data_IF_374843297180
#
_entry.id   IF_374843297180
#
_cell.length_a   1.000
_cell.length_b   1.000
_cell.length_c   1.000
_cell.angle_alpha   90.00
_cell.angle_beta   90.00
_cell.angle_gamma   90.00
#
_symmetry.space_group_name_H-M   'P 1'
#
loop_
_entity.id
_entity.type
_entity.pdbx_description
1 polymer ?
#
# COMPACT_ATOMS: atom_id res chain seq x y z
N UNK A 1 -10.56 16.24 -8.76
CA UNK A 1 -8.80 16.81 -9.28
C UNK A 1 -7.88 15.76 -8.94
N UNK A 2 -7.23 14.77 -9.51
CA UNK A 2 -6.40 13.83 -9.54
C UNK A 2 -5.17 14.33 -8.65
N UNK A 3 -4.54 14.22 -7.74
CA UNK A 3 -3.78 14.19 -6.85
C UNK A 3 -2.45 13.79 -7.41
N UNK A 4 -1.07 14.37 -7.49
CA UNK A 4 -0.33 13.90 -7.87
C UNK A 4 0.75 12.03 -7.30
N UNK A 5 -0.37 12.12 -6.18
CA UNK A 5 0.02 11.07 -5.20
C UNK A 5 -0.73 9.89 -5.52
N UNK A 6 -2.18 10.28 -6.27
CA UNK A 6 -3.36 9.16 -6.73
C UNK A 6 -2.50 9.19 -7.73
N UNK A 7 -2.39 9.59 -8.64
CA UNK A 7 -1.54 9.27 -10.16
C UNK A 7 -0.43 8.53 -9.83
N UNK A 8 0.57 8.57 -8.91
CA UNK A 8 1.57 7.68 -8.47
C UNK A 8 1.02 6.33 -7.93
N UNK A 9 -0.01 6.51 -7.42
CA UNK A 9 -0.76 5.35 -6.71
C UNK A 9 -1.18 4.54 -7.86
N UNK A 10 -2.36 4.75 -8.67
CA UNK A 10 -2.74 4.33 -9.75
C UNK A 10 -1.52 3.85 -10.73
N UNK A 11 -0.15 4.22 -11.07
CA UNK A 11 0.74 3.81 -12.00
C UNK A 11 1.45 2.33 -11.09
N UNK A 12 1.64 2.74 -9.77
CA UNK A 12 2.20 1.47 -9.02
C UNK A 12 1.47 0.52 -9.11
N UNK A 13 -0.09 0.62 -8.99
CA UNK A 13 -0.94 -0.34 -9.57
C UNK A 13 -1.10 -1.19 -10.69
N UNK A 14 -0.86 -0.10 -11.71
CA UNK A 14 -0.98 -0.45 -13.15
C UNK A 14 0.16 -1.50 -13.09
N UNK A 15 1.58 -0.98 -12.67
CA UNK A 15 2.67 -2.06 -13.50
C UNK A 15 2.50 -2.93 -11.91
N UNK A 16 1.73 -3.63 -10.91
CA UNK A 16 1.80 -4.59 -9.95
C UNK A 16 0.88 -5.40 -10.64
N UNK A 17 -0.19 -5.28 -11.28
CA UNK A 17 -1.13 -6.23 -12.53
C UNK A 17 -0.20 -6.03 -13.75
N UNK A 18 1.29 -6.19 -13.76
CA UNK A 18 1.85 -6.85 -14.87
C UNK A 18 1.90 -5.84 -16.30
N UNK A 19 1.35 -4.71 -16.38
CA UNK A 19 1.09 -3.51 -17.43
C UNK A 19 2.21 -3.20 -17.11
N UNK A 20 2.72 -2.27 -18.64
CA UNK A 20 3.95 -1.91 -18.66
C UNK A 20 3.64 -0.17 -19.24
N UNK A 21 4.72 0.78 -18.57
CA UNK A 21 4.71 2.06 -19.64
C UNK A 21 5.58 2.42 -20.59
N UNK A 22 5.32 2.81 -21.46
CA UNK A 22 6.41 3.71 -22.47
C UNK A 22 6.22 5.19 -22.13
N UNK A 23 7.80 4.88 -22.26
CA UNK A 23 8.21 6.57 -22.02
C UNK A 23 8.29 7.08 -22.59
N UNK A 24 7.93 6.66 -24.61
CA UNK A 24 8.29 7.57 -25.72
C UNK A 24 7.22 6.56 -26.61
N UNK A 25 7.01 7.19 -27.63
CA UNK A 25 5.61 6.99 -28.69
C UNK A 25 6.49 5.74 -29.54
N UNK A 26 7.68 5.57 -29.96
CA UNK A 26 8.61 4.82 -30.60
C UNK A 26 9.16 3.80 -29.32
N UNK A 27 9.47 4.06 -28.36
CA UNK A 27 10.48 3.21 -27.68
C UNK A 27 9.90 2.85 -26.06
N UNK A 28 11.33 1.79 -25.05
CA UNK A 28 11.25 1.53 -24.52
C UNK A 28 9.95 1.67 -23.29
N UNK A 29 9.08 0.19 -23.47
CA UNK A 29 8.26 -0.05 -22.28
C UNK A 29 9.09 -1.18 -21.00
N UNK A 30 8.85 0.45 -20.01
CA UNK A 30 9.26 0.17 -18.94
C UNK A 30 8.70 -0.84 -17.82
N UNK A 31 9.09 -2.00 -17.41
CA UNK A 31 8.45 -3.14 -16.11
C UNK A 31 9.35 -3.25 -15.19
N UNK A 32 8.50 -2.76 -13.96
CA UNK A 32 9.38 -2.43 -12.76
C UNK A 32 8.93 -4.02 -11.56
N UNK A 33 9.86 -4.90 -11.37
CA UNK A 33 8.82 -6.31 -10.95
C UNK A 33 8.47 -5.97 -9.52
N UNK A 34 9.39 -5.08 -8.71
CA UNK A 34 9.71 -4.70 -7.52
C UNK A 34 8.91 -3.48 -7.54
N UNK A 35 7.46 -3.26 -7.22
CA UNK A 35 7.19 -1.80 -7.12
C UNK A 35 7.18 -1.30 -5.85
N UNK A 36 7.00 -1.99 -4.89
CA UNK A 36 7.15 -1.95 -3.10
C UNK A 36 7.98 -2.85 -2.48
N UNK A 37 8.60 -2.44 -1.68
CA UNK A 37 9.97 -2.67 -0.93
C UNK A 37 9.80 -2.07 0.48
N UNK A 38 9.08 -3.66 1.37
CA UNK A 38 8.76 -3.18 2.61
C UNK A 38 7.57 -2.61 3.03
N UNK A 39 7.81 -1.41 3.51
CA UNK A 39 6.86 0.13 3.40
C UNK A 39 6.63 1.19 2.58
N UNK A 40 7.46 1.16 1.71
CA UNK A 40 7.69 2.11 0.94
C UNK A 40 7.96 1.41 -1.10
N UNK A 41 7.41 2.45 -1.61
CA UNK A 41 8.00 2.02 -3.14
C UNK A 41 9.40 2.06 -3.62
N UNK A 42 9.75 1.09 -4.31
CA UNK A 42 11.10 0.54 -4.20
C UNK A 42 11.91 1.90 -4.83
N UNK A 43 13.36 2.22 -4.84
CA UNK A 43 13.83 3.18 -5.07
C UNK A 43 13.93 3.73 -6.52
N UNK A 44 13.72 2.30 -7.33
CA UNK A 44 13.69 1.95 -9.06
C UNK A 44 12.24 2.65 -9.25
N UNK A 45 11.36 2.42 -8.67
CA UNK A 45 10.14 3.25 -9.12
C UNK A 45 9.57 4.83 -8.52
N UNK A 46 10.33 5.01 -7.73
CA UNK A 46 10.76 6.26 -7.50
C UNK A 46 11.14 7.40 -8.17
N UNK A 47 12.39 6.93 -8.65
CA UNK A 47 13.12 7.45 -9.67
C UNK A 47 12.93 7.23 -11.39
N UNK A 48 12.09 6.07 -11.62
CA UNK A 48 11.41 6.22 -12.46
C UNK A 48 9.94 7.24 -12.70
N UNK A 49 9.21 7.18 -11.36
CA UNK A 49 7.87 8.43 -11.26
C UNK A 49 8.69 9.65 -11.15
N UNK A 50 9.32 9.97 -10.78
CA UNK A 50 10.87 10.96 -11.02
C UNK A 50 10.66 11.47 -12.41
N UNK A 51 11.25 11.04 -13.27
CA UNK A 51 11.53 11.36 -14.57
C UNK A 51 10.69 11.59 -15.37
N UNK A 52 9.26 10.70 -15.14
CA UNK A 52 8.31 10.97 -16.13
C UNK A 52 7.36 12.09 -15.54
N UNK A 53 7.36 12.41 -14.24
CA UNK A 53 6.66 13.22 -13.86
C UNK A 53 7.54 14.67 -13.94
N UNK A 54 8.52 14.91 -14.45
CA UNK A 54 9.26 16.30 -14.95
C UNK A 54 9.69 16.57 -15.94
N UNK A 55 10.41 15.37 -16.55
CA UNK A 55 10.77 15.74 -18.22
C UNK A 55 9.74 14.50 -19.03
N UNK A 56 8.67 13.76 -18.88
CA UNK A 56 8.38 12.71 -19.66
C UNK A 56 7.08 12.51 -19.69
N UNK A 57 6.27 13.15 -19.29
CA UNK A 57 4.73 13.44 -18.41
C UNK A 57 4.13 13.33 -20.39
N UNK A 58 4.48 14.08 -20.94
CA UNK A 58 3.38 14.58 -22.30
C UNK A 58 3.72 13.05 -23.17
N UNK A 59 5.06 12.54 -22.83
CA UNK A 59 5.58 11.53 -23.93
C UNK A 59 5.49 9.86 -23.49
N UNK A 60 5.18 10.13 -22.29
CA UNK A 60 4.76 8.56 -21.56
C UNK A 60 3.40 8.12 -21.61
N UNK A 61 2.97 6.98 -22.06
CA UNK A 61 1.67 6.24 -22.38
C UNK A 61 1.75 4.91 -21.65
N UNK A 62 0.58 4.90 -20.92
CA UNK A 62 0.25 3.74 -20.41
C UNK A 62 -0.27 2.61 -21.12
N UNK A 63 0.53 1.54 -21.25
CA UNK A 63 0.44 0.30 -22.74
C UNK A 63 -0.84 -0.30 -22.32
N UNK A 64 -2.19 -0.09 -23.11
CA UNK A 64 -3.43 -0.74 -23.57
C UNK A 64 -4.19 0.76 -23.23
N UNK A 65 -3.71 1.80 -22.95
CA UNK A 65 -4.72 2.90 -22.71
C UNK A 65 -3.74 3.89 -24.19
N UNK A 66 -5.01 5.29 -24.48
CA UNK A 66 -4.69 6.58 -25.41
C UNK A 66 -3.89 7.34 -24.51
N UNK A 67 -4.32 7.01 -22.86
CA UNK A 67 -4.06 8.10 -22.22
C UNK A 67 -2.58 8.40 -21.48
N UNK A 68 -2.15 9.51 -22.18
CA UNK A 68 -0.54 10.29 -21.31
C UNK A 68 -0.88 10.45 -20.25
N UNK A 69 0.50 10.22 -19.27
CA UNK A 69 0.71 11.00 -17.96
C UNK A 69 0.62 12.12 -17.38
N UNK A 70 1.11 13.13 -18.63
CA UNK A 70 0.14 14.27 -18.30
C UNK A 70 -0.89 15.02 -18.25
N UNK A 71 -1.78 13.85 -18.84
CA UNK A 71 -3.37 14.08 -19.19
C UNK A 71 -3.76 13.63 -17.74
N UNK A 72 -2.92 12.37 -17.30
CA UNK A 72 -3.86 11.65 -15.77
C UNK A 72 -3.62 12.85 -14.88
N UNK A 73 -2.22 13.66 -14.87
CA UNK A 73 -1.85 14.98 -14.26
C UNK A 73 -2.48 16.08 -14.16
N UNK A 74 -3.41 16.28 -15.43
CA UNK A 74 -3.86 17.46 -15.33
C UNK A 74 -5.44 17.75 -14.83
N UNK A 75 -6.16 18.89 -14.71
CA UNK A 75 -7.26 18.79 -13.62
C UNK A 75 -8.28 18.48 -14.41
N UNK A 76 -7.94 18.06 -15.70
CA UNK A 76 -9.44 17.29 -16.57
C UNK A 76 -9.90 15.68 -15.67
N UNK A 77 -9.28 14.86 -15.27
CA UNK A 77 -8.88 13.86 -14.73
C UNK A 77 -9.06 13.51 -12.78
N UNK A 78 -9.98 12.83 -12.46
CA UNK A 78 -10.30 12.50 -11.37
C UNK A 78 -9.92 10.40 -11.50
N UNK A 79 -9.06 10.29 -10.05
CA UNK A 79 -8.97 9.28 -10.02
C UNK A 79 -10.24 8.38 -8.80
N UNK A 80 -10.77 7.85 -9.11
CA UNK A 80 -11.90 6.88 -8.76
C UNK A 80 -12.02 5.59 -8.56
N UNK A 81 -11.87 4.92 -7.33
CA UNK A 81 -12.08 3.38 -7.22
C UNK A 81 -13.35 2.51 -8.54
N UNK A 82 -12.65 1.67 -8.68
CA UNK A 82 -13.17 0.39 -9.24
C UNK A 82 -14.47 -0.15 -8.90
N UNK A 83 -15.62 0.00 -9.09
CA UNK A 83 -16.79 -0.66 -8.27
C UNK A 83 -16.58 -2.05 -8.25
N UNK A 84 -16.07 -2.68 -8.89
CA UNK A 84 -15.51 -4.14 -9.24
C UNK A 84 -14.37 -4.58 -8.15
N UNK A 85 -13.36 -4.00 -7.97
CA UNK A 85 -12.18 -4.51 -7.61
C UNK A 85 -11.67 -3.47 -6.87
N UNK A 86 -12.38 -2.52 -6.91
CA UNK A 86 -11.11 -0.89 -5.68
C UNK A 86 -10.24 -0.39 -6.35
N UNK A 87 -9.39 -0.98 -7.58
CA UNK A 87 -8.63 -0.68 -8.07
C UNK A 87 -8.90 0.79 -8.65
N UNK A 88 -7.79 1.87 -8.64
CA UNK A 88 -8.17 3.29 -9.39
C UNK A 88 -7.95 2.73 -10.42
N UNK A 89 -8.96 4.02 -10.93
CA UNK A 89 -9.11 3.90 -12.01
C UNK A 89 -9.37 5.90 -12.59
N UNK A 90 -8.68 6.43 -14.32
CA UNK A 90 -9.06 7.66 -14.23
C UNK A 90 -10.35 7.92 -14.94
N UNK A 91 -11.05 8.66 -13.86
CA UNK A 91 -12.09 8.62 -15.33
C UNK A 91 -12.09 10.36 -15.49
N UNK A 92 -13.27 11.33 -16.77
CA UNK A 92 -13.22 12.78 -17.09
C UNK A 92 -13.94 13.39 -16.01
N UNK A 93 -13.63 14.32 -15.23
CA UNK A 93 -14.53 14.98 -14.65
C UNK A 93 -16.18 15.38 -15.01
N UNK A 94 -15.35 16.05 -16.27
CA UNK A 94 -16.58 16.65 -17.34
C UNK A 94 -16.63 15.81 -18.40
N UNK A 95 -17.91 15.97 -18.82
CA UNK A 95 -17.99 14.85 -20.52
C UNK A 95 -18.54 13.80 -20.28
N UNK A 96 -19.11 13.04 -21.97
CA UNK A 96 -19.46 11.73 -21.70
C UNK A 96 -18.37 10.97 -20.90
N UNK A 97 -18.39 9.92 -19.97
CA UNK A 97 -17.44 9.07 -19.64
C UNK A 97 -17.76 7.78 -20.38
N UNK A 98 -16.50 8.28 -21.13
CA UNK A 98 -16.18 6.90 -22.26
C UNK A 98 -15.35 5.97 -21.09
N UNK A 99 -16.23 4.39 -21.27
CA UNK A 99 -15.76 3.34 -20.59
C UNK A 99 -14.20 3.97 -20.80
N UNK A 100 -13.26 4.03 -19.98
CA UNK A 100 -11.69 3.68 -19.20
C UNK A 100 -12.03 2.63 -18.75
N UNK A 101 -11.32 1.58 -19.60
CA UNK A 101 -11.44 -0.35 -18.89
C UNK A 101 -10.51 -0.10 -17.74
N UNK A 102 -11.21 -0.79 -16.81
CA UNK A 102 -10.44 -0.64 -15.20
C UNK A 102 -9.01 -1.67 -16.21
N UNK A 103 -8.07 -1.82 -15.19
CA UNK A 103 -6.56 -2.60 -15.28
C UNK A 103 -7.26 -3.67 -15.31
N UNK A 104 -8.01 -4.15 -14.55
CA UNK A 104 -9.17 -5.46 -14.65
C UNK A 104 -9.37 -6.13 -15.77
N UNK A 105 -9.91 -5.34 -16.49
CA UNK A 105 -10.99 -6.05 -17.84
C UNK A 105 -10.17 -6.95 -18.79
N UNK A 106 -9.05 -6.70 -19.11
CA UNK A 106 -8.17 -7.58 -19.54
C UNK A 106 -7.96 -9.10 -19.08
N UNK A 107 -8.12 -9.09 -17.44
CA UNK A 107 -7.91 -10.07 -16.90
C UNK A 107 -8.78 -11.11 -16.39
N UNK A 108 -8.78 -12.72 -17.22
CA UNK A 108 -9.82 -13.34 -17.28
C UNK A 108 -10.19 -13.80 -15.79
N UNK A 109 -9.66 -13.67 -14.78
CA UNK A 109 -9.66 -14.08 -13.49
C UNK A 109 -9.75 -13.18 -12.08
N UNK A 110 -9.94 -11.86 -12.88
CA UNK A 110 -10.12 -10.50 -12.02
C UNK A 110 -11.39 -10.40 -11.40
N UNK A 111 -11.88 -10.15 -10.03
CA UNK A 111 -11.09 -10.57 -9.01
C UNK A 111 -10.88 -11.44 -8.60
N UNK A 112 -9.35 -11.70 -8.65
CA UNK A 112 -9.04 -12.71 -7.94
C UNK A 112 -9.00 -12.50 -6.44
N UNK A 113 -10.14 -12.96 -5.38
CA UNK A 113 -9.84 -12.89 -4.17
C UNK A 113 -8.75 -13.68 -3.48
N UNK A 114 -8.10 -14.86 -4.30
CA UNK A 114 -7.16 -15.97 -3.21
C UNK A 114 -5.99 -14.85 -3.88
N UNK A 115 -5.81 -14.23 -4.20
CA UNK A 115 -4.62 -13.45 -4.60
C UNK A 115 -4.56 -12.19 -3.62
N UNK A 116 -3.36 -11.54 -3.13
CA UNK A 116 -3.26 -10.45 -2.73
C UNK A 116 -3.65 -9.16 -3.74
N UNK A 117 -4.29 -8.21 -3.62
CA UNK A 117 -4.72 -7.26 -4.35
C UNK A 117 -3.61 -5.82 -4.40
N UNK A 118 -3.75 -5.63 -5.17
CA UNK A 118 -2.61 -4.38 -5.48
C UNK A 118 -2.22 -3.64 -4.48
N UNK A 119 -1.86 -3.45 -3.65
CA UNK A 119 -1.72 -2.69 -2.48
C UNK A 119 -0.69 -1.47 -2.65
N UNK A 120 -1.25 -0.11 -1.51
CA UNK A 120 -0.56 0.97 -1.94
C UNK A 120 0.29 0.65 -0.31
N UNK A 121 2.12 1.21 -0.59
CA UNK A 121 2.76 0.88 0.58
C UNK A 121 2.20 1.16 1.91
N UNK A 122 1.81 0.49 3.01
CA UNK A 122 1.48 0.59 4.19
C UNK A 122 2.51 1.00 5.38
N UNK A 123 2.33 1.83 5.95
CA UNK A 123 3.23 1.85 7.31
C UNK A 123 2.78 0.80 8.33
N UNK A 124 3.09 0.00 8.50
CA UNK A 124 2.32 -1.29 9.46
C UNK A 124 2.97 -1.05 10.58
N UNK A 125 4.53 -0.65 10.67
CA UNK A 125 5.04 -0.57 12.17
C UNK A 125 4.49 0.35 13.04
N UNK A 126 4.64 1.68 12.62
CA UNK A 126 3.82 2.83 12.89
C UNK A 126 2.60 2.40 13.65
N UNK A 127 2.10 2.08 12.69
CA UNK A 127 0.37 1.52 13.35
C UNK A 127 0.70 0.36 14.38
N UNK A 128 1.39 -0.73 14.46
CA UNK A 128 1.67 -1.64 15.15
C UNK A 128 2.05 -0.89 16.60
N UNK A 129 3.40 -0.07 17.04
CA UNK A 129 3.75 0.54 17.89
C UNK A 129 2.94 1.48 17.79
N UNK A 130 1.88 2.84 17.86
CA UNK A 130 0.31 3.05 18.04
C UNK A 130 -0.60 2.10 18.73
N UNK A 131 -0.75 1.34 18.15
CA UNK A 131 -1.63 0.20 18.71
C UNK A 131 -1.12 -0.40 19.77
N UNK A 132 -0.15 -0.68 20.23
CA UNK A 132 0.68 -1.29 21.34
C UNK A 132 0.90 -0.10 22.77
N UNK A 133 1.26 1.13 21.90
CA UNK A 133 1.05 2.29 23.35
C UNK A 133 -0.41 2.70 23.79
N UNK A 134 -1.46 2.33 22.82
CA UNK A 134 -2.82 2.88 23.33
C UNK A 134 -3.22 1.47 24.29
N UNK A 135 -3.30 0.34 23.87
CA UNK A 135 -3.09 -1.24 24.45
C UNK A 135 -2.62 -1.01 25.90
N UNK A 136 -1.27 -0.64 26.03
CA UNK A 136 -0.42 -0.09 27.02
C UNK A 136 -1.31 0.63 28.40
N UNK A 137 -1.86 1.89 27.88
CA UNK A 137 -2.25 3.30 28.00
C UNK A 137 -3.30 2.33 28.71
N UNK A 138 -4.75 2.03 27.77
CA UNK A 138 -5.54 1.22 28.54
C UNK A 138 -5.48 0.37 29.79
N UNK A 139 -4.54 -0.83 29.60
CA UNK A 139 -4.01 -1.61 30.90
C UNK A 139 -3.57 -0.50 32.45
N UNK A 140 -3.33 0.41 31.83
CA UNK A 140 -2.87 1.51 33.09
C UNK A 140 -4.02 2.06 33.58
N UNK A 141 -5.06 2.59 33.29
CA UNK A 141 -6.34 3.28 33.33
C UNK A 141 -7.29 2.36 33.85
N UNK A 142 -7.05 0.98 34.47
CA UNK A 142 -8.53 0.55 34.72
C UNK A 142 -8.09 1.01 36.45
N UNK A 143 -8.92 1.85 36.81
CA UNK A 143 -9.14 1.69 38.04
C UNK A 143 -10.01 0.75 38.80
N UNK A 144 -9.24 0.24 39.45
CA UNK A 144 -10.03 -1.13 40.76
C UNK A 144 -11.10 -0.51 40.44
N UNK A 145 -12.39 -0.74 39.86
CA UNK A 145 -13.57 -1.19 40.45
C UNK A 145 -13.54 -2.20 41.78
N UNK A 146 -13.38 -1.89 42.83
CA UNK A 146 -13.48 -3.19 44.19
C UNK A 146 -15.04 -2.99 44.07
N UNK A 147 -15.49 -4.10 43.72
CA UNK A 147 -17.08 -4.15 44.40
C UNK A 147 -16.52 -5.68 44.69
N UNK A 148 -17.10 -5.92 46.16
CA UNK A 148 -16.94 -7.12 46.91
C UNK A 148 -17.17 -8.79 46.12
N UNK A 149 -16.31 -9.92 46.34
CA UNK A 149 -16.68 -10.77 46.53
C UNK A 149 -15.39 -11.32 47.18
N UNK A 150 -15.58 -12.31 48.23
CA UNK A 150 -15.03 -12.95 48.75
C UNK A 150 -14.11 -14.11 48.42
N UNK A 151 -12.72 -14.48 48.79
CA UNK A 151 -12.18 -15.62 48.96
C UNK A 151 -12.08 -16.45 47.60
N UNK A 152 -11.14 -16.27 47.01
CA UNK A 152 -9.87 -17.76 47.67
C UNK A 152 -8.83 -17.01 46.77
N UNK A 153 -7.67 -17.55 47.84
CA UNK A 153 -6.54 -17.09 47.17
C UNK A 153 -5.32 -18.07 46.55
N UNK A 154 -5.55 -17.86 45.17
CA UNK A 154 -4.47 -18.24 44.74
C UNK A 154 -4.48 -18.13 43.10
N UNK A 155 -3.14 -17.28 43.03
CA UNK A 155 -2.92 -16.79 41.18
C UNK A 155 -2.47 -15.14 41.21
N UNK A 156 -1.08 -15.02 41.55
CA UNK A 156 -0.55 -13.57 41.48
C UNK A 156 0.37 -13.29 40.15
N UNK A 157 -0.49 -12.66 39.20
CA UNK A 157 0.06 -12.67 37.57
C UNK A 157 0.21 -11.40 37.34
N UNK A 158 0.60 -10.27 37.95
CA UNK A 158 0.26 -9.25 37.34
C UNK A 158 1.89 -8.85 37.08
N UNK A 159 3.26 -9.30 37.03
CA UNK A 159 4.59 -8.93 37.10
C UNK A 159 4.68 -10.33 35.73
N UNK A 160 4.57 -11.51 35.98
CA UNK A 160 4.68 -12.05 34.57
C UNK A 160 3.78 -11.90 33.48
N UNK A 161 2.80 -11.41 33.70
CA UNK A 161 1.99 -10.87 32.20
C UNK A 161 2.94 -9.31 31.55
N UNK A 162 3.60 -8.50 32.15
CA UNK A 162 4.89 -7.09 31.76
C UNK A 162 5.46 -7.91 30.81
N UNK A 163 6.08 -8.87 31.91
CA UNK A 163 7.47 -10.20 31.30
C UNK A 163 7.18 -10.42 29.78
N UNK A 164 6.13 -11.72 29.85
CA UNK A 164 5.92 -12.19 28.78
C UNK A 164 5.41 -11.15 27.69
N UNK A 165 4.76 -9.75 27.87
CA UNK A 165 4.13 -9.05 27.00
C UNK A 165 5.65 -8.50 26.33
N UNK A 166 6.74 -8.21 27.08
CA UNK A 166 7.83 -7.44 26.44
C UNK A 166 8.92 -8.25 26.08
N UNK A 167 8.62 -10.34 26.07
CA UNK A 167 9.56 -11.04 25.56
C UNK A 167 8.60 -11.46 23.99
N UNK A 168 7.26 -11.27 24.01
CA UNK A 168 6.55 -11.12 22.67
C UNK A 168 7.05 -10.30 21.80
N UNK A 169 7.26 -8.52 22.20
CA UNK A 169 7.74 -8.05 22.06
C UNK A 169 8.89 -7.75 21.42
N UNK A 170 10.02 -7.93 21.75
CA UNK A 170 11.34 -8.21 21.65
C UNK A 170 11.20 -9.86 20.30
N UNK A 171 10.36 -10.46 20.52
CA UNK A 171 10.36 -11.72 19.25
C UNK A 171 10.04 -11.11 18.09
N UNK A 172 9.05 -10.81 18.29
CA UNK A 172 7.99 -9.98 16.91
C UNK A 172 8.90 -8.99 16.06
N UNK A 173 9.68 -8.52 16.99
CA UNK A 173 10.79 -7.43 16.29
C UNK A 173 11.64 -8.35 15.53
N UNK A 174 12.39 -9.21 16.01
CA UNK A 174 13.85 -10.05 16.05
C UNK A 174 12.97 -10.51 14.68
N UNK A 175 11.50 -11.54 14.67
CA UNK A 175 10.91 -11.71 13.18
C UNK A 175 10.64 -10.77 11.99
N UNK A 176 10.71 -9.88 12.01
CA UNK A 176 10.18 -8.60 11.34
C UNK A 176 11.46 -7.98 10.89
N UNK A 177 12.75 -8.22 11.48
CA UNK A 177 14.20 -7.03 11.20
C UNK A 177 14.68 -8.67 10.26
N UNK A 178 14.80 -10.24 10.97
CA UNK A 178 14.98 -11.32 9.84
C UNK A 178 14.62 -11.23 8.77
N UNK A 179 13.06 -11.15 8.48
CA UNK A 179 12.61 -11.12 6.85
C UNK A 179 13.44 -9.80 6.10
N UNK A 180 13.55 -8.41 7.28
CA UNK A 180 14.35 -7.57 6.51
C UNK A 180 15.22 -7.79 5.64
N UNK A 181 16.42 -8.63 6.63
CA UNK A 181 17.33 -8.84 6.68
C UNK A 181 17.64 -10.11 5.59
N UNK A 182 16.78 -11.40 5.51
CA UNK A 182 17.14 -12.26 4.08
C UNK A 182 16.04 -11.65 3.06
N UNK A 183 15.64 -10.36 3.03
CA UNK A 183 15.31 -9.66 1.61
C UNK A 183 16.72 -9.37 1.40
N UNK A 184 17.85 -8.61 2.04
CA UNK A 184 18.97 -7.94 1.55
C UNK A 184 20.22 -8.71 1.83
N UNK A 185 19.86 -9.97 2.25
CA UNK A 185 20.69 -11.20 1.41
C UNK A 185 20.73 -11.75 0.22
N UNK A 186 20.10 -11.63 -0.47
CA UNK A 186 19.50 -12.27 -2.13
C UNK A 186 19.79 -11.26 -3.14
N UNK A 187 20.84 -10.58 -2.71
CA UNK A 187 21.45 -10.10 -4.43
C UNK A 187 23.06 -10.31 -4.91
#
# INVERSE_FOLDING_TARGET
>A
MASRTLVKNYLAQWMQMGKTISLSPQGEEVHIYKIIQGERYSPLFNKLWDEISTTKAQEAYLSGTDQSIDDLLSNKWEIIACARCNLLVPSVDMGPRVPVCCPCDDIPNHPNLDSIAPHIPITLVSQIDDLCDRLVQKSQDQPSNTEDFTEDATYSSAEEDHQTLSSLRNSMLKLVKSHSNIENQSH
#
